data_IF_804124023468
#
_entry.id   IF_804124023468
#
_cell.length_a   1.000
_cell.length_b   1.000
_cell.length_c   1.000
_cell.angle_alpha   90.00
_cell.angle_beta   90.00
_cell.angle_gamma   90.00
#
_symmetry.space_group_name_H-M   'P 1'
#
loop_
_entity.id
_entity.type
_entity.pdbx_description
1 polymer ?
#
# COMPACT_ATOMS: atom_id res chain seq x y z
N UNK A 1 0.32 34.92 10.77
CA UNK A 1 0.15 34.09 11.13
C UNK A 1 -1.06 33.17 10.47
N UNK A 2 -0.56 32.53 9.43
CA UNK A 2 -2.09 31.66 8.73
C UNK A 2 -2.27 30.21 9.41
N UNK A 3 -3.58 30.24 10.44
CA UNK A 3 -4.03 29.09 10.79
C UNK A 3 -4.45 28.09 9.99
N UNK A 4 -3.46 27.06 9.32
CA UNK A 4 -4.03 25.83 8.79
C UNK A 4 -5.45 25.33 9.62
N UNK A 5 -6.67 25.80 8.67
CA UNK A 5 -7.56 25.28 9.40
C UNK A 5 -7.66 23.47 8.67
N UNK A 6 -7.11 23.06 9.80
CA UNK A 6 -7.48 21.50 9.62
C UNK A 6 -8.88 20.99 9.28
N UNK A 7 -8.82 20.89 7.78
CA UNK A 7 -10.38 20.19 7.06
C UNK A 7 -10.09 18.95 8.05
N UNK A 8 -11.17 19.44 8.57
CA UNK A 8 -12.30 17.73 9.36
C UNK A 8 -12.46 17.52 8.16
N UNK A 9 -12.30 16.04 8.37
CA UNK A 9 -12.78 14.78 7.68
C UNK A 9 -14.08 15.19 7.34
N UNK A 10 -14.65 14.38 6.30
CA UNK A 10 -16.16 14.97 5.74
C UNK A 10 -16.91 13.51 6.35
N UNK A 11 -17.71 13.33 7.18
CA UNK A 11 -18.57 12.19 6.98
C UNK A 11 -20.31 12.40 6.95
N UNK A 12 -20.98 11.14 6.53
CA UNK A 12 -21.99 10.95 5.61
C UNK A 12 -22.89 10.28 6.00
N UNK A 13 -24.44 9.82 5.87
CA UNK A 13 -24.84 9.09 6.63
C UNK A 13 -25.75 9.51 7.76
N UNK A 14 -26.80 8.51 8.13
CA UNK A 14 -27.07 9.02 9.63
C UNK A 14 -26.53 9.85 10.74
N UNK A 15 -26.91 10.61 11.66
CA UNK A 15 -26.16 11.26 13.14
C UNK A 15 -25.43 10.14 13.73
N UNK A 16 -24.72 9.91 14.88
CA UNK A 16 -24.33 9.29 15.46
C UNK A 16 -25.26 9.27 16.70
N UNK A 17 -25.59 8.11 17.28
CA UNK A 17 -26.40 8.37 18.64
C UNK A 17 -26.10 8.90 19.71
N UNK A 18 -26.70 9.32 20.51
CA UNK A 18 -26.82 9.82 21.49
C UNK A 18 -25.68 9.37 22.83
N UNK A 19 -26.17 7.92 22.49
CA UNK A 19 -25.37 7.07 23.71
C UNK A 19 -23.83 6.48 23.36
N UNK A 20 -22.92 6.00 23.78
CA UNK A 20 -21.96 5.88 23.51
C UNK A 20 -21.95 4.45 22.53
N UNK A 21 -20.97 4.67 21.50
CA UNK A 21 -21.39 3.49 20.43
C UNK A 21 -20.13 2.88 19.59
N UNK A 22 -20.04 1.70 19.42
CA UNK A 22 -19.04 1.30 18.70
C UNK A 22 -19.12 1.54 17.29
N UNK A 23 -18.07 2.12 16.38
CA UNK A 23 -17.81 2.34 15.15
C UNK A 23 -17.15 1.01 14.34
N UNK A 24 -17.87 0.01 13.55
CA UNK A 24 -16.93 -0.89 12.84
C UNK A 24 -16.52 -0.60 11.60
N UNK A 25 -15.30 -0.61 11.16
CA UNK A 25 -15.16 -0.11 9.48
C UNK A 25 -14.84 -1.30 9.35
N UNK A 26 -15.25 -1.29 7.77
CA UNK A 26 -14.85 -2.10 6.89
C UNK A 26 -13.44 -1.85 6.57
N UNK A 27 -12.36 -2.23 6.24
CA UNK A 27 -11.28 -1.95 5.62
C UNK A 27 -10.56 -2.27 4.56
N UNK A 28 -10.76 -1.36 3.52
CA UNK A 28 -10.27 -1.55 2.33
C UNK A 28 -8.56 -0.94 1.80
N UNK A 29 -8.32 -0.19 2.70
CA UNK A 29 -6.21 0.25 3.18
C UNK A 29 -6.62 0.44 4.22
N UNK A 30 -5.19 0.18 4.12
CA UNK A 30 -4.41 0.15 5.48
C UNK A 30 -4.54 1.57 6.55
N UNK A 31 -5.15 2.81 5.34
CA UNK A 31 -5.04 4.21 6.40
C UNK A 31 -6.46 4.25 6.55
N UNK A 32 -8.12 3.37 6.29
CA UNK A 32 -9.02 4.08 6.54
C UNK A 32 -9.46 4.13 7.47
N UNK A 33 -8.62 3.01 8.92
CA UNK A 33 -9.18 3.57 10.61
C UNK A 33 -8.07 4.73 10.65
N UNK A 34 -7.52 5.05 10.21
CA UNK A 34 -6.56 6.36 10.61
C UNK A 34 -7.32 7.52 10.00
N UNK A 35 -7.74 7.18 9.09
CA UNK A 35 -8.57 8.64 7.90
C UNK A 35 -10.44 8.60 9.02
N UNK A 36 -10.61 7.46 9.38
CA UNK A 36 -12.32 7.23 10.31
C UNK A 36 -12.13 7.65 11.28
N UNK A 37 -10.66 7.31 12.24
CA UNK A 37 -10.37 8.35 13.14
C UNK A 37 -10.41 9.66 13.15
N UNK A 38 -9.66 10.56 12.24
CA UNK A 38 -9.32 11.91 11.68
C UNK A 38 -10.98 12.17 11.85
N UNK A 39 -11.79 12.05 10.75
CA UNK A 39 -13.50 12.27 10.71
C UNK A 39 -13.81 12.39 11.90
N UNK A 40 -13.91 10.94 12.83
CA UNK A 40 -14.87 10.98 13.89
C UNK A 40 -14.24 12.12 14.71
N UNK A 41 -13.18 12.38 15.16
CA UNK A 41 -12.42 13.74 15.97
C UNK A 41 -13.09 15.03 15.91
N UNK A 42 -13.69 15.29 14.45
CA UNK A 42 -14.38 16.22 14.05
C UNK A 42 -15.75 16.25 14.76
N UNK A 43 -16.03 14.94 15.01
CA UNK A 43 -17.51 15.26 14.91
C UNK A 43 -18.08 14.29 16.64
N UNK A 44 -16.58 13.93 17.36
CA UNK A 44 -17.17 13.85 18.72
C UNK A 44 -15.68 14.10 19.95
N UNK A 45 -15.89 14.05 20.98
CA UNK A 45 -14.95 14.37 21.82
C UNK A 45 -13.57 13.76 22.15
N UNK A 46 -14.15 12.42 21.97
CA UNK A 46 -13.41 11.26 22.35
C UNK A 46 -13.44 10.04 21.84
N UNK A 47 -12.47 9.63 20.57
CA UNK A 47 -12.25 7.99 20.00
C UNK A 47 -11.17 7.56 20.63
N UNK A 48 -11.53 6.09 21.00
CA UNK A 48 -10.88 4.86 21.39
C UNK A 48 -10.31 4.28 19.84
N UNK A 49 -9.25 3.92 19.61
CA UNK A 49 -9.37 3.00 18.42
C UNK A 49 -8.67 2.39 19.07
N UNK A 50 -9.30 0.82 18.62
CA UNK A 50 -9.14 -0.45 19.41
C UNK A 50 -7.89 -0.86 18.44
N UNK A 51 -6.91 -1.64 18.99
CA UNK A 51 -5.68 -2.08 18.15
C UNK A 51 -5.96 -3.59 18.08
N UNK A 52 -5.39 -3.98 17.07
CA UNK A 52 -5.55 -5.13 16.10
C UNK A 52 -4.82 -6.60 17.11
N UNK A 53 -3.87 -5.89 17.72
CA UNK A 53 -3.26 -6.77 18.56
C UNK A 53 -2.83 -7.35 19.78
N UNK A 54 -4.06 -7.05 20.70
CA UNK A 54 -3.93 -8.11 21.52
C UNK A 54 -5.44 -8.37 22.77
N UNK A 55 -6.06 -9.46 22.32
CA UNK A 55 -7.69 -9.17 22.41
C UNK A 55 -8.13 -9.16 23.78
N UNK A 56 -7.41 -9.70 24.70
CA UNK A 56 -8.77 -9.18 26.54
C UNK A 56 -7.84 -8.32 27.00
N UNK A 57 -7.03 -7.79 27.03
CA UNK A 57 -5.90 -6.27 27.52
C UNK A 57 -7.07 -5.31 27.02
N UNK A 58 -6.86 -5.09 25.59
CA UNK A 58 -7.83 -4.07 25.08
C UNK A 58 -9.42 -4.26 24.95
N UNK A 59 -10.16 -5.16 25.14
CA UNK A 59 -11.32 -5.77 25.56
C UNK A 59 -11.75 -4.09 26.73
N UNK A 60 -11.41 -4.92 28.19
CA UNK A 60 -11.91 -4.23 29.25
C UNK A 60 -11.11 -2.42 29.66
N UNK A 61 -10.19 -2.07 28.36
CA UNK A 61 -9.69 -1.16 28.27
C UNK A 61 -10.95 -0.18 27.01
N UNK A 62 -11.39 -0.72 26.10
CA UNK A 62 -12.58 -0.61 25.54
C UNK A 62 -13.86 -0.16 26.11
N UNK A 63 -14.15 -1.26 27.11
CA UNK A 63 -15.51 -0.96 27.94
C UNK A 63 -15.13 -0.14 28.68
N UNK A 64 -14.35 0.52 29.30
CA UNK A 64 -13.78 1.73 30.25
C UNK A 64 -13.95 3.44 29.36
N UNK A 65 -13.51 2.71 27.78
CA UNK A 65 -13.47 3.90 26.84
C UNK A 65 -14.83 4.70 27.29
N UNK A 66 -15.88 3.26 26.56
CA UNK A 66 -17.52 3.33 26.50
C UNK A 66 -18.02 3.92 27.50
N UNK A 67 -17.68 3.08 28.74
CA UNK A 67 -18.71 4.08 30.12
C UNK A 67 -17.89 5.63 29.98
N UNK A 68 -16.93 5.78 29.57
CA UNK A 68 -17.18 7.75 30.09
C UNK A 68 -17.37 8.35 28.75
N UNK A 69 -18.03 7.77 28.08
CA UNK A 69 -18.66 8.48 26.90
C UNK A 69 -17.95 8.62 25.77
N UNK A 70 -16.52 7.68 25.64
CA UNK A 70 -15.74 7.60 24.30
C UNK A 70 -16.60 6.69 23.23
N UNK A 71 -16.25 7.65 22.09
CA UNK A 71 -16.51 6.29 20.64
C UNK A 71 -15.62 5.66 20.35
N UNK A 72 -15.53 3.95 20.86
CA UNK A 72 -14.53 2.96 20.34
C UNK A 72 -14.95 2.82 19.00
N UNK A 73 -13.34 3.06 18.13
CA UNK A 73 -13.03 2.82 16.48
C UNK A 73 -12.79 1.58 16.45
N UNK A 74 -12.83 0.30 15.53
CA UNK A 74 -12.09 -0.85 15.44
C UNK A 74 -12.56 -1.21 13.98
N UNK A 75 -11.72 -2.10 13.58
CA UNK A 75 -11.15 -3.16 11.92
C UNK A 75 -12.20 -4.58 12.93
N UNK A 76 -13.70 -5.20 12.44
CA UNK A 76 -13.61 -5.81 13.30
C UNK A 76 -13.43 -7.44 11.94
N UNK A 77 -12.63 -7.03 11.14
CA UNK A 77 -12.23 -7.93 10.12
C UNK A 77 -10.86 -8.73 10.33
N UNK A 78 -10.36 -7.16 10.97
CA UNK A 78 -8.78 -7.54 11.99
C UNK A 78 -7.61 -7.32 10.93
N UNK A 79 -7.96 -7.51 9.42
CA UNK A 79 -7.09 -6.56 8.63
C UNK A 79 -7.97 -6.25 7.21
N UNK A 80 -6.92 -5.21 6.08
CA UNK A 80 -7.63 -4.87 5.09
C UNK A 80 -8.12 -6.07 4.00
N UNK A 81 -9.08 -6.06 3.12
CA UNK A 81 -9.45 -6.50 2.24
C UNK A 81 -8.86 -6.37 1.23
N UNK A 82 -8.32 -7.53 0.50
CA UNK A 82 -7.74 -7.02 -0.78
C UNK A 82 -9.06 -7.54 -1.96
N UNK A 83 -10.07 -8.31 -1.78
CA UNK A 83 -10.76 -8.17 -2.62
C UNK A 83 -12.81 -7.68 -2.84
N UNK A 84 -12.17 -7.14 -2.39
CA UNK A 84 -13.56 -6.37 -2.35
C UNK A 84 -14.65 -6.99 -1.71
N UNK A 85 -14.72 -7.49 -0.65
CA UNK A 85 -15.99 -8.17 0.32
C UNK A 85 -15.54 -7.78 1.52
N UNK A 86 -16.89 -8.23 2.47
CA UNK A 86 -16.84 -7.86 3.71
C UNK A 86 -16.27 -9.45 4.15
N UNK A 87 -15.44 -9.46 4.80
CA UNK A 87 -15.22 -11.12 5.11
C UNK A 87 -15.75 -11.13 6.47
N UNK A 88 -15.34 -12.74 7.13
CA UNK A 88 -16.33 -12.56 8.35
C UNK A 88 -15.34 -12.14 9.61
N UNK A 89 -15.85 -11.46 10.43
CA UNK A 89 -15.90 -10.68 11.32
C UNK A 89 -15.26 -11.38 12.26
N UNK A 90 -14.44 -10.44 13.19
CA UNK A 90 -13.96 -11.40 14.75
C UNK A 90 -15.53 -11.18 15.78
N UNK A 91 -15.41 -12.03 16.71
CA UNK A 91 -16.56 -11.98 17.34
C UNK A 91 -16.54 -10.91 18.55
N UNK A 92 -15.68 -9.81 18.55
CA UNK A 92 -15.02 -9.27 19.52
C UNK A 92 -16.21 -8.21 19.67
N UNK A 93 -16.28 -7.80 18.36
CA UNK A 93 -16.92 -6.43 18.12
C UNK A 93 -18.81 -7.12 18.85
N UNK A 94 -19.03 -8.15 18.73
CA UNK A 94 -20.28 -8.42 19.30
C UNK A 94 -20.16 -8.84 20.79
N UNK A 95 -19.17 -8.82 21.32
CA UNK A 95 -18.85 -8.92 22.61
C UNK A 95 -18.79 -7.66 23.46
N UNK A 96 -17.97 -6.74 22.64
CA UNK A 96 -18.15 -5.85 23.60
C UNK A 96 -19.25 -4.81 23.57
N UNK A 97 -19.96 -5.22 22.43
CA UNK A 97 -21.38 -4.45 22.51
C UNK A 97 -22.63 -5.04 22.63
N UNK A 98 -22.65 -5.75 23.45
CA UNK A 98 -22.68 -6.80 24.54
C UNK A 98 -22.66 -6.73 25.77
N UNK A 99 -21.50 -6.77 25.99
CA UNK A 99 -20.77 -6.30 27.86
C UNK A 99 -21.03 -4.85 27.71
N UNK A 100 -20.92 -4.14 26.61
CA UNK A 100 -21.20 -2.76 26.82
C UNK A 100 -22.34 -1.75 26.62
N UNK A 101 -23.48 -2.98 26.39
CA UNK A 101 -24.82 -2.33 26.27
C UNK A 101 -24.83 -1.43 25.30
N UNK A 102 -23.76 -1.51 23.91
CA UNK A 102 -24.13 -0.61 22.85
C UNK A 102 -24.51 -0.48 21.66
N UNK A 103 -24.92 0.17 20.67
CA UNK A 103 -25.16 0.12 19.34
C UNK A 103 -23.91 -0.18 18.69
N UNK A 104 -23.73 -0.94 17.22
CA UNK A 104 -22.75 -0.91 16.55
C UNK A 104 -23.15 -0.27 15.91
N UNK A 105 -22.34 1.13 14.96
CA UNK A 105 -22.25 1.97 14.08
C UNK A 105 -21.36 1.48 12.74
N UNK A 106 -22.26 0.53 11.73
CA UNK A 106 -21.30 0.12 10.31
C UNK A 106 -20.59 1.07 9.74
N UNK A 107 -19.58 1.31 9.56
CA UNK A 107 -18.85 2.50 8.20
C UNK A 107 -17.77 1.98 7.36
N UNK A 108 -17.86 2.78 6.59
CA UNK A 108 -16.56 2.46 5.38
C UNK A 108 -15.86 3.98 5.21
N UNK A 109 -14.81 3.93 4.54
CA UNK A 109 -14.16 5.03 4.21
C UNK A 109 -14.17 4.60 2.21
N UNK A 110 -14.31 5.98 1.82
CA UNK A 110 -14.52 6.19 0.50
C UNK A 110 -13.64 7.40 -0.41
N UNK A 111 -12.66 7.66 -0.46
CA UNK A 111 -12.29 8.86 -0.98
C UNK A 111 -11.49 9.75 0.04
N UNK A 112 -11.43 9.62 1.00
CA UNK A 112 -11.12 10.42 2.11
C UNK A 112 -12.39 10.51 3.34
N UNK A 113 -13.55 10.28 2.66
CA UNK A 113 -14.88 10.89 3.75
C UNK A 113 -14.83 9.67 4.34
N UNK A 114 -15.68 9.57 5.34
CA UNK A 114 -16.24 8.25 6.26
C UNK A 114 -17.71 8.48 5.91
N UNK A 115 -18.35 7.05 5.54
CA UNK A 115 -19.67 6.99 5.19
C UNK A 115 -19.52 5.88 6.27
N UNK A 116 -21.12 5.88 7.30
CA UNK A 116 -21.85 5.72 8.65
C UNK A 116 -23.34 5.13 7.80
N UNK A 117 -23.57 3.78 8.46
CA UNK A 117 -24.45 3.01 8.34
C UNK A 117 -25.62 3.11 9.23
N UNK A 118 -27.31 2.53 9.12
CA UNK A 118 -27.94 2.66 10.15
C UNK A 118 -27.38 1.92 11.23
N UNK A 119 -27.37 2.41 12.75
CA UNK A 119 -26.73 1.32 14.02
C UNK A 119 -27.63 0.80 14.16
N UNK A 120 -26.42 -0.61 13.85
CA UNK A 120 -27.22 -2.07 14.33
C UNK A 120 -27.40 -2.65 16.04
N UNK A 121 -28.57 -2.87 16.66
CA UNK A 121 -28.90 -3.34 17.72
C UNK A 121 -28.67 -4.96 18.15
N UNK A 122 -27.59 -5.60 18.80
CA UNK A 122 -27.53 -6.94 19.19
C UNK A 122 -28.22 -7.15 20.72
N UNK A 123 -28.83 -6.40 20.76
CA UNK A 123 -29.27 -6.77 22.38
C UNK A 123 -30.22 -8.06 22.46
N UNK A 124 -31.15 -8.27 20.96
CA UNK A 124 -31.65 -9.69 20.59
C UNK A 124 -30.83 -11.20 21.45
N UNK A 125 -29.38 -11.00 21.14
CA UNK A 125 -28.80 -11.88 21.72
C UNK A 125 -28.03 -11.66 23.27
N UNK A 126 -28.39 -10.98 23.63
CA UNK A 126 -28.21 -10.89 25.73
C UNK A 126 -28.27 -12.56 26.36
N UNK A 127 -29.30 -13.07 25.88
CA UNK A 127 -29.71 -14.26 26.29
C UNK A 127 -28.56 -14.81 26.76
N UNK A 128 -27.74 -15.55 26.03
CA UNK A 128 -26.71 -15.84 26.14
C UNK A 128 -25.15 -15.45 25.67
N UNK A 129 -24.76 -14.40 26.19
CA UNK A 129 -23.76 -12.95 25.58
C UNK A 129 -22.65 -13.68 25.22
N UNK A 130 -22.22 -15.13 26.18
CA UNK A 130 -20.87 -15.41 26.14
C UNK A 130 -20.96 -16.91 25.12
N UNK A 131 -21.71 -17.45 24.80
CA UNK A 131 -21.81 -18.21 23.87
C UNK A 131 -20.99 -18.16 22.27
N UNK A 132 -19.89 -18.71 21.97
CA UNK A 132 -19.27 -18.32 20.91
C UNK A 132 -20.44 -18.90 19.76
N UNK A 133 -21.68 -19.30 19.36
CA UNK A 133 -22.65 -19.21 18.28
C UNK A 133 -23.31 -18.42 18.58
N UNK A 134 -23.72 -16.97 19.68
CA UNK A 134 -24.22 -16.65 19.70
C UNK A 134 -23.89 -14.71 19.36
N UNK A 135 -22.60 -14.63 20.01
CA UNK A 135 -21.73 -13.77 19.88
C UNK A 135 -21.03 -14.22 18.34
N UNK A 136 -21.20 -15.16 17.32
CA UNK A 136 -20.53 -15.39 16.69
C UNK A 136 -21.87 -14.79 14.90
N UNK A 137 -23.22 -15.10 15.78
CA UNK A 137 -24.30 -14.44 15.03
C UNK A 137 -25.03 -13.02 15.26
N UNK A 138 -24.81 -12.44 16.42
CA UNK A 138 -24.62 -11.33 16.58
C UNK A 138 -23.43 -10.05 15.66
N UNK A 139 -22.31 -10.76 15.72
CA UNK A 139 -21.38 -10.22 14.59
C UNK A 139 -21.44 -10.76 13.06
N UNK A 140 -22.10 -11.68 12.63
CA UNK A 140 -22.91 -11.61 11.53
C UNK A 140 -23.93 -10.53 11.38
N UNK A 141 -24.61 -10.05 11.75
CA UNK A 141 -25.39 -9.18 11.85
C UNK A 141 -24.58 -7.72 11.57
N UNK A 142 -23.88 -7.78 12.24
CA UNK A 142 -22.88 -6.63 12.02
C UNK A 142 -22.41 -6.53 10.65
N UNK A 143 -22.04 -7.84 9.90
CA UNK A 143 -21.34 -8.07 8.81
C UNK A 143 -22.14 -7.37 7.51
N UNK A 144 -23.37 -8.01 7.45
CA UNK A 144 -24.45 -8.17 6.77
C UNK A 144 -24.79 -6.60 6.71
N UNK A 145 -24.95 -5.68 8.19
CA UNK A 145 -25.32 -4.20 7.71
C UNK A 145 -23.87 -3.29 7.26
N UNK A 146 -22.42 -4.30 7.19
CA UNK A 146 -21.28 -3.54 6.18
C UNK A 146 -21.34 -4.39 5.03
N UNK A 147 -22.09 -5.36 4.68
CA UNK A 147 -22.54 -5.55 3.66
C UNK A 147 -23.41 -4.89 2.38
N UNK A 148 -24.70 -4.53 3.41
CA UNK A 148 -25.84 -3.62 2.92
C UNK A 148 -25.01 -2.23 2.52
N UNK A 149 -24.38 -1.76 3.76
CA UNK A 149 -23.89 -0.32 3.77
C UNK A 149 -22.69 -0.18 2.49
N UNK A 150 -22.02 -1.54 2.04
CA UNK A 150 -20.99 -1.15 0.84
C UNK A 150 -21.28 -1.53 -0.13
N UNK A 151 -22.63 -2.45 -0.58
CA UNK A 151 -22.64 -3.04 -1.45
C UNK A 151 -22.25 -4.24 -1.92
N UNK A 152 -20.62 -4.91 -0.95
CA UNK A 152 -19.99 -5.66 -1.02
C UNK A 152 -20.72 -7.21 -0.47
N UNK A 153 -20.76 -8.33 -1.40
CA UNK A 153 -20.56 -9.60 -1.21
C UNK A 153 -19.89 -10.28 0.36
N UNK A 154 -20.64 -10.76 0.96
CA UNK A 154 -19.75 -11.27 2.23
C UNK A 154 -19.43 -12.71 2.16
N UNK A 155 -18.92 -13.31 3.20
CA UNK A 155 -18.07 -14.23 2.83
C UNK A 155 -17.69 -14.78 4.42
N UNK A 156 -18.16 -15.81 4.55
CA UNK A 156 -17.81 -16.40 6.01
C UNK A 156 -16.52 -17.36 6.29
N UNK A 157 -15.28 -16.46 5.89
CA UNK A 157 -14.05 -16.93 6.11
C UNK A 157 -13.48 -15.78 6.83
N UNK A 158 -12.43 -15.92 8.01
CA UNK A 158 -11.67 -14.47 8.23
C UNK A 158 -10.24 -14.36 7.30
N UNK A 159 -10.10 -12.65 6.62
CA UNK A 159 -9.44 -12.01 5.92
C UNK A 159 -8.06 -13.23 6.12
N UNK A 160 -7.30 -13.44 6.74
CA UNK A 160 -6.37 -14.15 7.34
C UNK A 160 -5.96 -15.19 6.58
N UNK A 161 -7.51 -16.04 6.14
CA UNK A 161 -7.51 -17.51 5.55
C UNK A 161 -7.20 -16.87 3.85
N UNK A 162 -7.82 -16.10 3.45
CA UNK A 162 -7.49 -15.15 2.09
C UNK A 162 -6.01 -15.06 1.75
N UNK A 163 -5.58 -14.47 2.71
CA UNK A 163 -3.76 -13.87 3.00
C UNK A 163 -3.24 -14.97 2.79
N UNK A 164 -3.48 -15.90 3.64
CA UNK A 164 -2.69 -17.36 3.13
C UNK A 164 -2.45 -17.66 1.73
N UNK A 165 -3.52 -17.69 1.24
CA UNK A 165 -3.87 -18.73 -0.01
C UNK A 165 -3.28 -17.67 -1.04
N UNK A 166 -3.30 -16.42 -0.96
CA UNK A 166 -3.17 -15.33 -1.69
C UNK A 166 -1.58 -15.01 -1.97
N UNK A 167 -1.18 -15.12 -0.97
CA UNK A 167 0.12 -14.44 -0.67
C UNK A 167 1.47 -15.34 -1.23
N UNK A 168 1.17 -16.23 -1.42
CA UNK A 168 2.14 -16.91 -2.53
C UNK A 168 2.11 -16.60 -3.68
N UNK A 169 1.17 -16.91 -4.64
CA UNK A 169 0.63 -16.07 -5.85
C UNK A 169 1.32 -14.83 -6.10
N UNK A 170 0.62 -13.78 -5.17
CA UNK A 170 1.11 -12.03 -5.67
C UNK A 170 2.96 -12.21 -5.12
N UNK A 171 3.27 -13.14 -4.41
CA UNK A 171 4.90 -12.80 -4.51
C UNK A 171 5.12 -13.65 -5.53
N UNK A 172 5.01 -14.62 -6.16
CA UNK A 172 5.01 -15.27 -7.16
C UNK A 172 5.40 -14.21 -8.67
N UNK A 173 4.22 -13.69 -8.52
CA UNK A 173 4.21 -12.37 -9.64
C UNK A 173 4.80 -11.71 -9.65
N UNK A 174 5.13 -10.84 -8.21
CA UNK A 174 5.92 -9.81 -7.96
C UNK A 174 7.61 -10.03 -8.60
N UNK A 175 7.94 -11.81 -8.03
CA UNK A 175 9.23 -12.41 -8.50
C UNK A 175 9.48 -12.03 -9.87
N UNK A 176 8.14 -12.89 -10.42
CA UNK A 176 8.51 -13.08 -12.05
C UNK A 176 8.51 -11.33 -12.88
N UNK A 177 7.97 -10.56 -12.26
CA UNK A 177 7.89 -9.21 -12.93
C UNK A 177 9.59 -8.71 -12.33
N UNK A 178 9.87 -8.63 -11.23
CA UNK A 178 11.59 -8.88 -10.80
C UNK A 178 12.33 -8.96 -11.62
N UNK A 179 12.40 -10.14 -11.98
CA UNK A 179 13.20 -11.20 -13.00
C UNK A 179 13.49 -10.84 -14.25
N UNK A 180 12.30 -10.18 -14.77
CA UNK A 180 11.76 -10.08 -16.45
C UNK A 180 12.84 -8.49 -16.14
N UNK A 181 12.42 -7.55 -15.29
CA UNK A 181 13.04 -6.17 -15.27
C UNK A 181 14.45 -6.56 -15.45
N UNK A 182 15.35 -7.22 -14.71
CA UNK A 182 16.28 -7.92 -14.20
C UNK A 182 17.32 -8.05 -16.08
N UNK A 183 16.34 -8.87 -16.06
CA UNK A 183 16.78 -9.58 -17.19
C UNK A 183 16.50 -8.16 -18.83
N UNK A 184 15.68 -7.70 -18.41
CA UNK A 184 15.77 -6.38 -19.85
C UNK A 184 16.45 -5.65 -19.59
N UNK A 185 17.36 -5.11 -17.88
CA UNK A 185 18.38 -4.21 -17.44
C UNK A 185 19.73 -4.82 -18.14
N UNK A 186 19.80 -6.07 -18.02
CA UNK A 186 20.94 -6.38 -18.30
C UNK A 186 21.00 -6.68 -20.10
N UNK A 187 20.14 -6.69 -20.81
CA UNK A 187 19.74 -6.83 -22.39
C UNK A 187 20.57 -5.17 -22.69
N UNK A 188 19.27 -4.35 -21.76
CA UNK A 188 19.96 -2.79 -22.43
C UNK A 188 21.67 -2.81 -22.07
N UNK A 189 21.91 -3.40 -20.65
CA UNK A 189 23.47 -2.80 -20.33
C UNK A 189 24.42 -3.39 -21.46
N UNK A 190 23.67 -4.42 -21.80
CA UNK A 190 25.02 -5.88 -22.93
C UNK A 190 24.70 -4.81 -24.43
N UNK A 191 23.41 -4.51 -24.87
CA UNK A 191 23.81 -3.58 -26.03
C UNK A 191 24.61 -2.27 -25.79
N UNK A 192 24.45 -1.67 -24.57
CA UNK A 192 24.71 -0.50 -24.82
C UNK A 192 26.62 -0.43 -24.24
N UNK A 193 27.24 -1.93 -23.90
CA UNK A 193 28.06 -1.96 -23.50
C UNK A 193 29.49 -2.70 -25.07
N UNK A 194 28.07 -3.28 -25.92
CA UNK A 194 28.68 -3.96 -27.52
C UNK A 194 28.65 -2.28 -28.34
N UNK A 195 28.04 -1.44 -28.09
CA UNK A 195 27.84 -0.29 -28.95
C UNK A 195 29.31 0.92 -28.36
N UNK A 196 29.65 0.52 -27.04
CA UNK A 196 30.57 1.04 -26.63
C UNK A 196 31.75 0.92 -27.22
N UNK A 197 31.96 -0.75 -27.54
CA UNK A 197 33.33 -1.54 -27.70
C UNK A 197 33.52 -1.08 -29.23
N UNK A 198 31.95 -0.85 -30.18
CA UNK A 198 32.14 -0.98 -31.55
C UNK A 198 32.61 0.58 -31.92
N UNK A 199 32.32 1.47 -31.02
CA UNK A 199 32.47 2.80 -31.14
C UNK A 199 34.27 3.07 -31.11
N UNK A 200 34.58 2.70 -30.11
CA UNK A 200 36.29 2.56 -29.16
C UNK A 200 36.75 1.67 -30.20
N UNK A 201 36.34 0.46 -30.99
CA UNK A 201 37.24 -0.15 -31.92
C UNK A 201 37.17 0.54 -33.53
N UNK A 202 35.66 1.19 -33.68
CA UNK A 202 36.15 2.26 -34.96
C UNK A 202 37.00 3.32 -35.20
N UNK A 203 37.08 3.76 -33.42
CA UNK A 203 38.07 5.38 -33.09
C UNK A 203 39.74 4.48 -33.25
N UNK A 204 39.58 2.84 -32.92
CA UNK A 204 41.07 2.88 -32.68
C UNK A 204 41.15 2.50 -34.25
N UNK A 205 40.50 1.67 -34.95
CA UNK A 205 40.84 1.81 -36.31
C UNK A 205 41.26 3.20 -37.29
N UNK A 206 40.28 4.29 -37.02
CA UNK A 206 41.01 5.47 -37.58
C UNK A 206 42.07 6.19 -37.12
N UNK A 207 42.57 5.54 -35.91
CA UNK A 207 44.01 6.08 -35.20
C UNK A 207 44.93 5.44 -35.82
N UNK A 208 45.12 4.37 -35.88
CA UNK A 208 46.24 3.49 -36.69
C UNK A 208 45.79 3.87 -38.10
N UNK A 209 44.92 3.82 -39.03
CA UNK A 209 44.84 4.57 -40.25
C UNK A 209 45.39 5.94 -40.70
N UNK A 210 45.12 6.59 -39.72
CA UNK A 210 46.39 7.94 -39.42
C UNK A 210 47.63 7.52 -39.45
N UNK A 211 47.70 7.05 -38.55
CA UNK A 211 49.38 6.71 -38.00
C UNK A 211 50.21 6.25 -38.99
N UNK A 212 49.59 4.97 -40.00
CA UNK A 212 50.05 4.56 -41.37
C UNK A 212 50.05 5.49 -42.13
N UNK A 213 49.28 6.33 -42.25
CA UNK A 213 49.57 7.56 -43.17
C UNK A 213 50.66 8.42 -42.72
N UNK A 214 50.47 8.94 -42.00
CA UNK A 214 51.86 9.65 -41.14
C UNK A 214 53.02 8.85 -41.60
N UNK A 215 53.05 7.83 -41.28
CA UNK A 215 53.95 6.86 -41.36
C UNK A 215 54.62 6.84 -42.89
N UNK A 216 53.95 6.86 -43.54
CA UNK A 216 54.34 6.50 -45.11
C UNK A 216 54.61 8.15 -45.49
N UNK A 217 54.06 9.34 -45.13
CA UNK A 217 54.39 10.50 -45.54
C UNK A 217 55.82 10.96 -44.81
N UNK A 218 56.29 10.47 -43.86
CA UNK A 218 57.41 10.84 -43.62
C UNK A 218 58.62 10.12 -43.85
N UNK A 219 58.10 8.35 -44.37
CA UNK A 219 59.33 8.11 -45.08
C UNK A 219 59.60 8.44 -46.50
N UNK A 220 58.50 8.79 -46.94
CA UNK A 220 58.25 9.44 -48.48
C UNK A 220 59.34 10.62 -48.83
N UNK A 221 58.89 11.47 -47.39
CA UNK A 221 59.86 12.68 -47.03
C UNK A 221 61.24 12.57 -47.07
N UNK A 222 61.85 11.43 -46.09
CA UNK A 222 63.00 11.30 -45.42
C UNK A 222 63.67 10.64 -47.49
N UNK A 223 62.53 9.33 -48.03
CA UNK A 223 63.71 9.14 -49.04
C UNK A 223 63.86 10.18 -50.06
N UNK A 224 62.97 11.34 -50.31
CA UNK A 224 62.94 12.32 -50.66
C UNK A 224 64.44 13.26 -50.33
N UNK A 225 64.26 13.78 -49.25
CA UNK A 225 65.62 14.58 -48.46
C UNK A 225 66.97 13.76 -48.92
N UNK A 226 66.75 12.34 -48.56
CA UNK A 226 68.24 11.42 -49.17
C UNK A 226 68.43 11.75 -50.38
N UNK A 227 67.43 11.66 -51.35
CA UNK A 227 67.69 11.74 -52.95
C UNK A 227 68.01 13.06 -53.33
N UNK A 228 68.04 14.10 -52.74
CA UNK A 228 67.68 15.51 -52.66
C UNK A 228 69.58 15.80 -52.09
N UNK A 229 70.14 14.95 -50.95
CA UNK A 229 71.45 15.36 -50.35
C UNK A 229 72.57 14.16 -51.15
N UNK A 230 71.85 13.22 -51.88
CA UNK A 230 72.86 12.59 -52.93
C UNK A 230 72.78 13.36 -54.05
N UNK A 231 72.34 14.59 -54.30
CA UNK A 231 72.15 15.24 -55.46
C UNK A 231 72.56 16.72 -55.50
N UNK A 232 73.72 16.61 -54.62
CA UNK A 232 74.47 17.88 -53.98
C UNK A 232 73.15 19.33 -53.93
N UNK A 233 72.37 19.34 -53.91
CA UNK A 233 71.51 20.81 -54.34
C UNK A 233 70.59 20.89 -52.33
N UNK A 234 71.27 21.32 -52.11
CA UNK A 234 70.38 22.04 -51.05
C UNK A 234 68.87 22.75 -51.30
N UNK A 235 68.14 22.65 -50.28
CA UNK A 235 67.10 23.88 -50.94
C UNK A 235 67.30 24.84 -49.90
N UNK A 236 67.75 25.44 -50.54
CA UNK A 236 67.50 27.76 -49.86
C UNK A 236 68.79 28.22 -50.24
N UNK A 237 69.49 28.36 -51.37
CA UNK A 237 69.86 29.58 -51.55
C UNK A 237 68.66 30.25 -52.89
#
# INVERSE_FOLDING_TARGET
>A
MTVLRRSRGEVTGPPLPAQPVIVAIHMHRRGDLATAQHCLSGLVRKVFVMPEAKRTQVHSEALRHLSRGAVVLMAPEGAHSWASQVHRLDVEVARLALDGHVLVVPGHVVAGQLHMGAPVDVSRHESTPHSHAVLRAAADDVALALCALTGLPYQDYPVAQVDRRLRPIAWLSRMRKRRHERKMRRQVAQTRSQQENARDAEEFAREEERARRAAQLQARRASLADRLAERDLHPGE
#
